data_IF_426122406192
#
_entry.id   IF_426122406192
#
_cell.length_a   1.000
_cell.length_b   1.000
_cell.length_c   1.000
_cell.angle_alpha   90.00
_cell.angle_beta   90.00
_cell.angle_gamma   90.00
#
_symmetry.space_group_name_H-M   'P 1'
#
loop_
_entity.id
_entity.type
_entity.pdbx_description
1 polymer ?
#
# COMPACT_ATOMS: atom_id res chain seq x y z
N UNK A 1 -10.21 16.71 0.45
CA UNK A 1 -9.60 17.19 -0.67
C UNK A 1 -7.87 17.03 -0.34
N UNK A 2 -7.43 16.23 -0.89
CA UNK A 2 -5.90 16.14 -0.88
C UNK A 2 -4.83 17.29 -1.72
N UNK A 3 -3.65 17.79 -1.28
CA UNK A 3 -2.92 18.48 -2.09
C UNK A 3 -2.87 18.88 -3.57
N UNK A 4 -2.85 16.79 -3.94
CA UNK A 4 -2.61 16.27 -5.51
C UNK A 4 -3.63 16.42 -6.59
N UNK A 5 -5.12 17.41 -5.78
CA UNK A 5 -6.17 17.43 -6.19
C UNK A 5 -7.01 16.00 -5.93
N UNK A 6 -6.69 14.76 -5.91
CA UNK A 6 -7.25 13.94 -5.38
C UNK A 6 -8.44 13.79 -4.15
N UNK A 7 -9.35 13.28 -4.00
CA UNK A 7 -10.66 13.35 -2.83
C UNK A 7 -10.19 11.93 -2.33
N UNK A 8 -10.41 12.20 -1.21
CA UNK A 8 -10.44 10.97 -0.23
C UNK A 8 -12.17 11.43 0.50
N UNK A 9 -12.37 9.94 0.89
CA UNK A 9 -13.54 9.90 1.44
C UNK A 9 -13.46 9.03 2.41
N UNK A 10 -14.23 9.08 4.13
CA UNK A 10 -14.77 8.43 4.64
C UNK A 10 -16.01 7.90 4.93
N UNK A 11 -16.30 6.69 4.52
CA UNK A 11 -17.61 6.12 4.32
C UNK A 11 -18.15 4.60 5.56
N UNK A 12 -19.07 4.29 5.20
CA UNK A 12 -18.97 2.62 5.69
C UNK A 12 -19.32 2.04 4.66
N UNK A 13 -19.40 0.62 4.75
CA UNK A 13 -19.50 -0.20 4.05
C UNK A 13 -19.80 -1.61 4.30
N UNK A 14 -20.69 -2.24 3.81
CA UNK A 14 -21.75 -3.11 3.97
C UNK A 14 -20.24 -4.52 3.85
N UNK A 15 -20.21 -5.38 4.95
CA UNK A 15 -19.16 -6.31 5.08
C UNK A 15 -20.18 -7.29 5.63
N UNK A 16 -21.14 -8.15 4.73
CA UNK A 16 -21.71 -9.45 5.40
C UNK A 16 -22.73 -8.36 5.84
N UNK A 17 -23.41 -9.19 7.42
CA UNK A 17 -24.42 -8.37 7.85
C UNK A 17 -24.40 -7.45 8.74
N UNK A 18 -23.21 -6.97 8.76
CA UNK A 18 -22.34 -5.39 9.36
C UNK A 18 -21.75 -4.64 8.53
N UNK A 19 -22.01 -3.01 9.15
CA UNK A 19 -21.44 -2.01 8.43
C UNK A 19 -19.57 -2.11 8.84
N UNK A 20 -18.83 -1.48 7.77
CA UNK A 20 -17.02 -1.38 8.50
C UNK A 20 -17.05 0.14 8.16
N UNK A 21 -15.81 0.88 8.88
CA UNK A 21 -15.61 1.67 8.36
C UNK A 21 -14.47 1.17 6.92
N UNK A 22 -14.70 2.31 5.95
CA UNK A 22 -14.18 2.00 5.06
C UNK A 22 -13.52 3.88 4.69
N UNK A 23 -12.80 3.56 3.79
CA UNK A 23 -11.90 4.80 2.82
C UNK A 23 -12.20 4.48 1.64
N UNK A 24 -12.41 6.06 0.78
CA UNK A 24 -12.42 5.30 -0.71
C UNK A 24 -11.48 6.91 -1.57
N UNK A 25 -10.55 6.61 -2.19
CA UNK A 25 -9.98 8.00 -3.42
C UNK A 25 -10.52 7.59 -4.77
N UNK A 26 -10.55 8.91 -4.89
CA UNK A 26 -11.13 9.54 -6.19
C UNK A 26 -9.91 10.24 -7.26
N UNK A 27 -9.69 10.13 -8.55
CA UNK A 27 -8.95 11.25 -9.01
C UNK A 27 -9.28 12.84 -9.28
N UNK A 28 -8.91 13.63 -9.33
CA UNK A 28 -9.73 14.86 -9.66
C UNK A 28 -10.73 15.27 -10.39
N UNK A 29 -10.76 13.92 -11.70
CA UNK A 29 -11.89 14.16 -12.53
C UNK A 29 -13.40 13.17 -11.72
N UNK A 30 -12.85 12.52 -10.71
CA UNK A 30 -13.71 12.16 -10.33
C UNK A 30 -14.19 10.48 -10.13
N UNK A 31 -13.38 9.84 -11.22
CA UNK A 31 -12.89 8.36 -11.13
C UNK A 31 -12.52 7.52 -10.21
N UNK A 32 -12.54 6.65 -9.58
CA UNK A 32 -12.87 5.81 -8.58
C UNK A 32 -10.58 5.36 -8.63
N UNK A 33 -9.96 5.92 -7.95
CA UNK A 33 -8.69 5.85 -7.82
C UNK A 33 -8.20 3.99 -7.65
N UNK A 34 -7.86 3.60 -8.35
CA UNK A 34 -8.10 1.94 -7.82
C UNK A 34 -6.81 1.79 -7.59
N UNK A 35 -5.60 2.72 -7.02
CA UNK A 35 -4.42 2.14 -6.44
C UNK A 35 -4.49 2.70 -5.25
N UNK A 36 -5.62 3.46 -4.56
CA UNK A 36 -6.16 3.48 -3.35
C UNK A 36 -6.32 2.23 -2.62
N UNK A 37 -5.44 1.26 -1.55
CA UNK A 37 -6.05 0.45 -0.81
C UNK A 37 -6.20 -0.73 -2.02
N UNK A 38 -7.51 -1.78 -1.70
CA UNK A 38 -7.72 -2.62 -2.61
C UNK A 38 -8.81 -2.07 -3.78
N UNK A 39 -8.74 -2.45 -4.71
CA UNK A 39 -9.67 -1.48 -5.87
C UNK A 39 -10.13 -0.30 -5.09
N UNK A 40 -9.07 0.76 -4.87
CA UNK A 40 -9.68 2.06 -4.29
C UNK A 40 -10.62 2.30 -3.09
N UNK A 41 -10.37 1.26 -2.18
CA UNK A 41 -10.86 1.16 -0.94
C UNK A 41 -10.20 0.36 -0.09
N UNK A 42 -10.39 1.30 1.73
CA UNK A 42 -9.61 0.65 2.54
C UNK A 42 -10.64 0.22 3.33
N UNK A 43 -10.35 -0.89 4.30
CA UNK A 43 -11.12 -1.11 5.09
C UNK A 43 -10.64 -1.61 6.45
N UNK A 44 -11.85 -1.04 7.41
CA UNK A 44 -11.38 -1.22 8.66
C UNK A 44 -12.14 -2.00 9.71
N UNK A 45 -11.44 -3.52 9.95
CA UNK A 45 -12.23 -3.80 11.39
C UNK A 45 -11.72 -3.81 12.62
N UNK A 46 -12.74 -3.39 13.69
CA UNK A 46 -12.16 -3.16 14.78
C UNK A 46 -12.26 -4.17 16.05
N UNK A 47 -13.21 -5.10 15.55
CA UNK A 47 -12.61 -6.43 15.84
C UNK A 47 -14.30 -7.18 16.34
N UNK A 48 -15.17 -5.57 16.57
CA UNK A 48 -16.23 -5.98 17.74
C UNK A 48 -17.54 -6.60 17.30
N UNK A 49 -17.32 -7.28 15.64
CA UNK A 49 -18.64 -8.17 15.34
C UNK A 49 -19.81 -6.61 15.16
N UNK A 50 -19.76 -5.49 15.80
CA UNK A 50 -21.14 -4.79 15.75
C UNK A 50 -21.15 -4.04 14.44
N UNK A 51 -22.42 -3.18 14.12
CA UNK A 51 -22.19 -1.86 13.04
C UNK A 51 -21.04 -0.73 13.71
N UNK A 52 -20.47 -0.38 12.25
CA UNK A 52 -19.54 0.72 12.48
C UNK A 52 -20.01 2.17 11.72
N UNK A 53 -19.38 2.97 12.40
CA UNK A 53 -20.48 4.54 12.13
C UNK A 53 -18.84 5.61 11.88
N UNK A 54 -18.95 5.96 11.03
CA UNK A 54 -18.05 7.16 10.55
C UNK A 54 -18.40 8.49 10.53
N UNK A 55 -18.26 9.25 11.85
CA UNK A 55 -19.04 10.98 11.96
C UNK A 55 -17.77 11.68 11.51
N UNK A 56 -16.75 11.07 11.56
CA UNK A 56 -15.99 12.38 11.32
C UNK A 56 -14.66 12.15 10.61
N UNK A 57 -13.95 13.04 9.50
CA UNK A 57 -12.54 12.75 8.63
C UNK A 57 -11.74 13.77 8.49
N UNK A 58 -10.73 13.91 8.16
CA UNK A 58 -9.71 14.76 8.45
C UNK A 58 -8.22 14.18 7.81
N UNK A 59 -7.61 15.21 7.46
CA UNK A 59 -6.49 14.66 7.02
C UNK A 59 -4.91 14.80 7.75
N UNK A 60 -4.17 14.16 8.21
CA UNK A 60 -2.85 14.67 8.70
C UNK A 60 -1.86 14.96 7.85
N UNK A 61 -1.03 16.05 8.96
CA UNK A 61 0.19 16.09 8.10
C UNK A 61 0.63 15.74 6.98
N UNK A 62 0.88 14.31 6.92
CA UNK A 62 1.12 13.78 5.69
C UNK A 62 0.28 13.31 5.12
N UNK A 63 -0.82 14.08 5.09
CA UNK A 63 -2.16 13.98 3.90
C UNK A 63 -3.11 12.75 3.63
N UNK A 64 -2.75 11.90 4.61
CA UNK A 64 -3.13 10.86 5.05
C UNK A 64 -4.80 10.76 5.89
N UNK A 65 -5.53 10.37 5.36
CA UNK A 65 -7.16 10.03 5.84
C UNK A 65 -7.56 9.45 7.44
N UNK A 66 -7.55 10.20 7.97
CA UNK A 66 -8.00 10.25 9.60
C UNK A 66 -9.37 10.03 9.58
N UNK A 67 -9.79 9.06 9.97
CA UNK A 67 -11.13 8.54 10.64
C UNK A 67 -11.39 8.53 11.54
N UNK A 68 -13.12 9.42 12.19
CA UNK A 68 -13.02 9.24 13.71
C UNK A 68 -14.46 8.54 13.67
N UNK A 69 -15.11 8.11 14.85
CA UNK A 69 -16.61 7.38 15.14
C UNK A 69 -16.85 6.47 16.03
N UNK A 70 -17.52 5.58 15.09
CA UNK A 70 -17.56 4.38 16.88
C UNK A 70 -17.78 3.19 16.28
N UNK A 71 -17.59 1.96 17.18
CA UNK A 71 -17.45 0.27 16.53
C UNK A 71 -18.20 -0.62 17.64
N UNK A 72 -19.51 -0.49 17.51
CA UNK A 72 -20.95 -0.45 18.16
C UNK A 72 -20.79 0.57 19.94
N UNK A 73 -20.19 -0.03 20.57
CA UNK A 73 -20.14 1.00 22.05
C UNK A 73 -19.05 1.62 22.54
N UNK A 74 -18.15 1.28 21.12
CA UNK A 74 -16.64 1.97 21.41
C UNK A 74 -16.33 3.07 20.23
N UNK A 75 -15.12 3.98 21.07
CA UNK A 75 -14.70 4.72 20.14
C UNK A 75 -13.85 4.66 19.11
N UNK A 76 -13.70 4.71 18.02
CA UNK A 76 -13.07 4.37 17.05
C UNK A 76 -12.24 5.35 16.21
N UNK A 77 -11.27 4.89 15.93
CA UNK A 77 -9.69 5.92 14.98
C UNK A 77 -9.49 4.92 14.01
N UNK A 78 -9.51 5.51 12.75
CA UNK A 78 -8.50 4.79 11.97
C UNK A 78 -7.39 5.94 11.35
N UNK A 79 -6.35 5.72 11.04
CA UNK A 79 -5.66 6.15 9.82
C UNK A 79 -5.21 6.05 9.04
N UNK A 80 -5.24 5.61 7.84
CA UNK A 80 -5.39 5.26 6.49
C UNK A 80 -3.59 5.48 6.19
N UNK A 81 -3.17 4.38 6.01
CA UNK A 81 -1.76 4.42 5.51
C UNK A 81 -2.08 4.60 4.07
N UNK A 82 -0.85 5.77 3.39
CA UNK A 82 -0.97 7.17 2.64
C UNK A 82 -0.94 6.15 1.06
N UNK A 83 -0.44 6.85 0.08
CA UNK A 83 -0.32 6.06 -1.34
C UNK A 83 0.53 4.53 -0.81
N UNK A 84 0.41 3.77 -2.05
CA UNK A 84 0.04 2.57 -1.94
C UNK A 84 1.42 1.17 -0.66
N UNK A 85 1.26 0.93 0.39
CA UNK A 85 2.71 0.06 0.52
C UNK A 85 3.27 -0.55 0.02
N UNK A 86 3.86 -0.05 -0.86
CA UNK A 86 5.12 -0.39 -1.31
C UNK A 86 5.74 -1.50 -0.32
N UNK A 87 6.11 -2.53 -0.51
CA UNK A 87 6.84 -3.10 0.32
C UNK A 87 7.64 -4.49 0.21
N UNK A 88 8.20 -4.53 0.67
CA UNK A 88 9.10 -6.54 0.08
C UNK A 88 8.58 -6.90 1.48
N UNK A 89 7.97 -8.23 1.04
CA UNK A 89 7.31 -9.51 2.07
C UNK A 89 8.64 -10.10 1.86
N UNK A 90 9.40 -10.63 1.23
CA UNK A 90 10.38 -11.70 1.60
C UNK A 90 11.99 -10.88 0.74
N UNK A 91 12.70 -11.20 1.08
CA UNK A 91 14.05 -11.55 0.07
C UNK A 91 15.09 -12.86 0.89
N UNK A 92 14.80 -13.31 -0.19
CA UNK A 92 15.43 -14.73 0.01
C UNK A 92 16.71 -14.93 -0.78
N UNK A 93 17.83 -15.68 -0.36
CA UNK A 93 18.86 -16.29 -1.17
C UNK A 93 18.61 -17.63 -1.41
N UNK A 94 18.76 -18.07 -2.78
CA UNK A 94 18.48 -19.20 -3.79
C UNK A 94 20.06 -19.80 -3.74
N UNK A 95 19.85 -21.34 -3.62
CA UNK A 95 21.23 -22.37 -3.43
C UNK A 95 22.34 -21.54 -4.85
N UNK A 96 22.12 -20.91 -5.45
CA UNK A 96 23.01 -20.24 -6.58
C UNK A 96 23.39 -18.66 -6.07
N UNK A 97 22.99 -18.64 -5.10
CA UNK A 97 23.16 -17.06 -4.68
C UNK A 97 22.34 -16.04 -5.30
N UNK A 98 21.56 -16.77 -6.20
CA UNK A 98 20.61 -15.85 -6.90
C UNK A 98 19.29 -15.45 -5.62
N UNK A 99 18.92 -13.78 -5.69
CA UNK A 99 17.90 -13.38 -4.66
C UNK A 99 16.33 -13.53 -5.27
N UNK A 100 15.79 -14.47 -4.61
CA UNK A 100 13.86 -13.80 -4.90
C UNK A 100 13.17 -13.25 -4.07
N UNK A 101 12.62 -11.61 -4.59
CA UNK A 101 12.10 -11.42 -4.04
C UNK A 101 10.60 -11.12 -4.10
N UNK A 102 10.29 -10.69 -3.14
CA UNK A 102 8.30 -10.48 -2.84
C UNK A 102 8.24 -9.62 -2.73
N UNK A 103 6.79 -8.97 -2.79
CA UNK A 103 6.21 -7.73 -2.36
C UNK A 103 5.16 -7.47 -2.62
N UNK A 104 4.96 -6.21 -2.21
CA UNK A 104 3.18 -5.31 -2.68
C UNK A 104 3.90 -4.30 -3.22
N UNK A 105 2.95 -3.86 -4.12
CA UNK A 105 3.09 -3.12 -5.51
C UNK A 105 1.80 -2.22 -4.99
N UNK A 106 1.86 -1.78 -6.67
CA UNK A 106 0.64 -0.97 -6.87
C UNK A 106 -0.07 -1.55 -7.67
N UNK A 107 -1.77 -2.52 -7.54
CA UNK A 107 -1.86 -3.20 -8.28
C UNK A 107 -2.03 -3.02 -9.96
N UNK A 108 -1.45 -3.69 -10.98
CA UNK A 108 -1.90 -3.92 -12.38
C UNK A 108 -1.11 -2.39 -13.41
N UNK A 109 -0.23 -2.14 -11.87
CA UNK A 109 1.08 -0.96 -12.61
C UNK A 109 2.44 -1.65 -12.12
N UNK A 110 3.60 -0.49 -12.71
CA UNK A 110 4.74 -1.04 -13.26
C UNK A 110 5.61 -0.35 -11.84
N UNK A 111 6.29 -0.98 -10.75
CA UNK A 111 7.36 -0.78 -10.02
C UNK A 111 8.69 -0.68 -9.94
N UNK A 112 9.57 0.43 -10.03
CA UNK A 112 10.93 0.42 -10.05
C UNK A 112 12.12 -0.22 -8.77
N UNK A 113 12.77 -1.70 -9.09
CA UNK A 113 13.25 -1.91 -8.29
C UNK A 113 14.61 -1.18 -8.43
N UNK A 114 15.37 -0.75 -7.41
CA UNK A 114 16.55 -0.05 -7.41
C UNK A 114 17.23 -1.39 -6.14
N UNK A 115 18.65 -0.35 -6.83
CA UNK A 115 19.47 -1.95 -6.13
C UNK A 115 21.17 -0.48 -5.48
N UNK A 116 21.81 -0.73 -3.80
CA UNK A 116 22.73 -0.56 -3.74
C UNK A 116 23.62 -1.58 -3.66
N UNK A 117 24.65 -1.49 -4.89
CA UNK A 117 25.79 -2.87 -4.20
C UNK A 117 27.03 -2.27 -3.49
N UNK A 118 27.38 -3.16 -2.56
CA UNK A 118 28.58 -3.01 -1.55
C UNK A 118 28.70 -2.11 -0.51
N UNK A 119 26.81 -2.19 0.04
CA UNK A 119 26.62 -1.13 0.86
C UNK A 119 27.11 0.31 0.33
N UNK A 120 27.23 0.74 -0.78
CA UNK A 120 27.60 2.02 -1.01
C UNK A 120 26.47 2.83 -1.27
N UNK A 121 25.07 2.69 -0.83
CA UNK A 121 24.15 3.74 -0.25
C UNK A 121 23.31 4.37 -1.56
N UNK A 122 24.13 3.84 -2.43
CA UNK A 122 23.58 4.37 -4.09
C UNK A 122 22.66 3.87 -4.88
N UNK A 123 21.62 4.31 -4.60
CA UNK A 123 20.31 3.18 -5.00
C UNK A 123 20.16 3.56 -6.73
N UNK A 124 20.12 2.56 -7.85
CA UNK A 124 20.40 2.79 -8.79
C UNK A 124 19.11 1.68 -9.27
N UNK A 125 18.31 2.45 -10.69
CA UNK A 125 17.16 1.75 -11.21
C UNK A 125 18.07 0.02 -11.58
N UNK A 126 17.50 -0.99 -11.58
CA UNK A 126 18.08 -2.79 -12.20
C UNK A 126 16.55 -3.27 -13.11
N UNK A 127 15.70 -3.51 -12.14
CA UNK A 127 14.74 -3.89 -12.85
C UNK A 127 12.95 -2.96 -12.32
N UNK A 128 12.25 -3.61 -13.53
CA UNK A 128 10.89 -2.95 -13.02
C UNK A 128 10.43 -4.72 -12.94
N UNK A 129 9.23 -4.01 -11.94
CA UNK A 129 8.31 -5.17 -11.87
C UNK A 129 6.71 -4.78 -11.75
N UNK A 130 5.63 -5.94 -12.05
CA UNK A 130 3.97 -5.45 -12.39
C UNK A 130 3.49 -5.91 -11.18
N UNK A 131 3.01 -5.32 -10.09
CA UNK A 131 1.71 -6.26 -9.55
C UNK A 131 0.90 -6.63 -10.12
N UNK A 132 0.55 -7.78 -9.60
CA UNK A 132 -0.95 -8.11 -9.77
C UNK A 132 -2.22 -7.34 -9.50
N UNK A 133 -3.12 -8.39 -10.17
CA UNK A 133 -4.72 -7.57 -9.50
C UNK A 133 -4.87 -7.32 -7.65
N UNK A 134 -4.03 -7.79 -7.11
CA UNK A 134 -4.03 -8.22 -5.15
C UNK A 134 -2.65 -7.19 -5.39
N UNK A 135 -2.21 -6.63 -6.06
CA UNK A 135 -0.96 -5.78 -6.08
C UNK A 135 0.72 -6.79 -5.18
N UNK A 136 0.53 -8.18 -5.64
CA UNK A 136 1.38 -9.11 -5.27
C UNK A 136 2.36 -8.92 -6.56
N UNK A 137 3.90 -9.09 -6.51
CA UNK A 137 5.09 -9.08 -7.46
C UNK A 137 6.32 -10.26 -7.15
N UNK A 138 6.68 -10.75 -7.85
CA UNK A 138 8.20 -11.53 -7.84
C UNK A 138 9.02 -10.73 -8.89
N UNK A 139 10.44 -11.23 -8.42
CA UNK A 139 11.42 -10.72 -8.98
C UNK A 139 12.40 -11.89 -8.83
N UNK A 140 13.17 -12.39 -9.67
CA UNK A 140 14.36 -12.76 -9.67
C UNK A 140 15.55 -12.36 -9.85
N UNK A 141 16.44 -11.66 -9.05
CA UNK A 141 18.13 -11.31 -9.34
C UNK A 141 18.91 -11.76 -9.61
N UNK A 142 19.24 -12.36 -10.64
CA UNK A 142 20.20 -13.57 -10.90
C UNK A 142 21.48 -12.77 -11.28
N UNK A 143 21.57 -11.18 -11.03
CA UNK A 143 22.60 -11.02 -10.93
C UNK A 143 23.39 -10.53 -9.47
N UNK A 144 22.80 -10.81 -8.79
CA UNK A 144 22.90 -11.32 -7.17
C UNK A 144 24.39 -11.22 -6.74
N UNK A 145 24.59 -12.87 -7.07
CA UNK A 145 25.91 -13.46 -7.50
C UNK A 145 27.07 -12.49 -7.61
N UNK A 146 27.12 -11.38 -8.09
CA UNK A 146 27.91 -10.70 -8.64
C UNK A 146 28.95 -9.73 -7.68
N UNK A 147 27.82 -9.49 -6.45
CA UNK A 147 28.45 -8.57 -5.13
C UNK A 147 27.94 -9.24 -4.12
N UNK A 148 28.84 -9.05 -2.87
CA UNK A 148 28.79 -9.75 -1.70
C UNK A 148 27.70 -9.31 -1.04
N UNK A 149 27.04 -7.95 -1.15
CA UNK A 149 26.36 -7.13 -0.07
C UNK A 149 25.00 -6.33 -1.34
N UNK A 150 24.36 -6.69 -0.79
CA UNK A 150 23.01 -5.99 -1.82
C UNK A 150 22.24 -5.23 -1.13
N UNK A 151 21.59 -3.84 -0.92
CA UNK A 151 20.34 -3.06 -0.86
C UNK A 151 19.71 -2.86 -1.45
N UNK A 152 17.97 -3.66 -0.87
CA UNK A 152 17.17 -3.03 -2.70
C UNK A 152 15.98 -2.19 -1.78
N UNK A 153 15.38 -1.91 -2.64
CA UNK A 153 14.33 -0.66 -2.79
C UNK A 153 13.34 -0.75 -4.24
N UNK A 154 11.99 -0.49 -3.07
CA UNK A 154 10.98 -0.13 -4.30
C UNK A 154 10.39 1.39 -4.39
N UNK A 155 9.97 1.43 -5.39
CA UNK A 155 9.82 3.08 -5.58
C UNK A 155 8.38 2.83 -6.69
N UNK A 156 7.74 3.40 -6.89
CA UNK A 156 6.33 4.13 -7.55
C UNK A 156 6.37 5.59 -8.01
N UNK A 157 6.61 6.09 -8.60
CA UNK A 157 6.17 7.61 -9.44
C UNK A 157 4.85 7.94 -8.45
#
# INVERSE_FOLDING_TARGET
MQPDGKIVTGCVAEVGPVTKFAAARFLPNGLLDTTYGVGGVNYFDFGTGANESVSGVALDPLQRLVLAGSAGNVFAVARVSGDPLLRFNSITAQANRDMYLTGLGVPGEAQTLLRATNLTGVFSPFASVSADALGNWEYLDTNAPAFPKGLYRLSYP
#
